data_IF_732725890048
#
_entry.id   IF_732725890048
#
_cell.length_a   1.000
_cell.length_b   1.000
_cell.length_c   1.000
_cell.angle_alpha   90.00
_cell.angle_beta   90.00
_cell.angle_gamma   90.00
#
_symmetry.space_group_name_H-M   'P 1'
#
loop_
_entity.id
_entity.type
_entity.pdbx_description
1 polymer ?
#
# COMPACT_ATOMS: atom_id res chain seq x y z
N UNK A 1 -42.52 -14.98 -10.93
CA UNK A 1 -41.01 -15.70 -11.24
C UNK A 1 -40.42 -14.66 -12.02
N UNK A 2 -40.77 -13.62 -12.41
CA UNK A 2 -40.34 -12.69 -13.03
C UNK A 2 -39.50 -11.57 -12.40
N UNK A 3 -40.17 -11.05 -11.73
CA UNK A 3 -39.66 -9.79 -10.36
C UNK A 3 -38.45 -10.29 -9.55
N UNK A 4 -38.30 -11.42 -9.26
CA UNK A 4 -36.74 -11.96 -8.62
C UNK A 4 -35.72 -12.25 -9.29
N UNK A 5 -35.96 -12.97 -10.81
CA UNK A 5 -35.01 -12.59 -11.42
C UNK A 5 -34.26 -11.24 -12.01
N UNK A 6 -35.16 -10.50 -12.02
CA UNK A 6 -34.38 -9.16 -12.32
C UNK A 6 -34.21 -8.29 -11.37
N UNK A 7 -34.47 -8.20 -9.64
CA UNK A 7 -33.50 -8.23 -8.15
C UNK A 7 -32.19 -8.58 -8.52
N UNK A 8 -32.31 -9.82 -9.15
CA UNK A 8 -31.20 -10.71 -8.73
C UNK A 8 -29.76 -10.59 -9.74
N UNK A 9 -30.48 -10.16 -10.75
CA UNK A 9 -29.52 -9.44 -12.21
C UNK A 9 -29.12 -7.55 -11.35
N UNK A 10 -29.81 -6.99 -10.94
CA UNK A 10 -29.53 -6.07 -10.50
C UNK A 10 -28.75 -5.94 -9.42
N UNK A 11 -28.89 -6.57 -8.22
CA UNK A 11 -27.61 -6.89 -7.57
C UNK A 11 -26.54 -7.74 -7.70
N UNK A 12 -26.64 -8.21 -8.97
CA UNK A 12 -25.35 -9.24 -9.15
C UNK A 12 -24.37 -7.75 -9.92
N UNK A 13 -24.83 -7.00 -10.47
CA UNK A 13 -24.59 -5.30 -11.31
C UNK A 13 -24.06 -4.48 -10.46
N UNK A 14 -24.31 -4.24 -9.55
CA UNK A 14 -24.11 -3.48 -8.48
C UNK A 14 -22.97 -3.42 -7.78
N UNK A 15 -23.19 -5.28 -7.38
CA UNK A 15 -21.82 -5.92 -6.08
C UNK A 15 -20.47 -5.73 -7.13
N UNK A 16 -20.66 -5.77 -8.68
CA UNK A 16 -19.59 -5.54 -9.76
C UNK A 16 -18.33 -4.14 -9.57
N UNK A 17 -19.48 -3.50 -9.43
CA UNK A 17 -18.66 -1.85 -10.04
C UNK A 17 -18.54 -1.42 -8.49
N UNK A 18 -18.36 -2.06 -7.31
CA UNK A 18 -17.88 -1.76 -5.62
C UNK A 18 -16.69 -1.88 -5.22
N UNK A 19 -15.82 -2.83 -6.36
CA UNK A 19 -14.71 -3.88 -6.21
C UNK A 19 -13.60 -2.98 -6.57
N UNK A 20 -13.29 -1.68 -7.45
CA UNK A 20 -12.49 -1.36 -8.11
C UNK A 20 -11.61 0.04 -6.88
N UNK A 21 -11.73 -0.20 -5.74
CA UNK A 21 -11.26 0.93 -5.05
C UNK A 21 -9.95 -0.11 -3.68
N UNK A 22 -9.21 -1.47 -4.49
CA UNK A 22 -8.56 -1.61 -3.73
C UNK A 22 -6.69 -0.74 -3.67
N UNK A 23 -6.96 0.02 -3.25
CA UNK A 23 -5.67 0.48 -2.91
C UNK A 23 -4.74 -0.10 -2.08
N UNK A 24 -4.42 -1.05 -2.38
CA UNK A 24 -3.08 -2.32 -1.73
C UNK A 24 -2.30 -1.25 -0.84
N UNK A 25 -2.33 -1.38 0.48
CA UNK A 25 -1.34 -0.49 1.03
C UNK A 25 -0.94 -1.78 2.07
N UNK A 26 0.43 -1.91 2.68
CA UNK A 26 0.69 -2.50 3.26
C UNK A 26 2.13 -2.33 4.49
N UNK A 27 2.77 -2.62 5.55
CA UNK A 27 3.32 -1.76 6.52
C UNK A 27 4.04 -2.64 6.55
N UNK A 28 5.50 -2.49 7.09
CA UNK A 28 6.84 -2.53 7.76
C UNK A 28 7.02 -2.41 8.69
N UNK A 29 7.72 -3.14 9.81
CA UNK A 29 8.28 -3.12 11.29
C UNK A 29 9.34 -1.83 10.99
N UNK A 30 9.75 -0.74 11.87
CA UNK A 30 10.56 -0.43 12.06
C UNK A 30 12.46 -0.86 12.33
N UNK A 31 13.07 -1.13 11.52
CA UNK A 31 14.15 -1.77 11.89
C UNK A 31 15.14 -0.73 13.30
N UNK A 32 15.16 -1.42 13.83
CA UNK A 32 16.19 -0.99 15.42
C UNK A 32 17.61 -1.77 15.31
N UNK A 33 18.66 -0.82 15.10
CA UNK A 33 19.62 -0.90 15.49
C UNK A 33 20.65 -0.84 15.77
N UNK A 34 21.37 -1.71 17.15
CA UNK A 34 21.90 -1.00 18.54
C UNK A 34 23.47 -1.47 18.15
N UNK A 35 24.05 0.00 17.61
CA UNK A 35 25.39 -0.45 18.19
C UNK A 35 26.40 0.43 18.87
N UNK A 36 26.64 -0.41 19.78
CA UNK A 36 27.21 -0.29 21.20
C UNK A 36 26.23 0.85 22.24
N UNK A 37 26.20 2.00 21.96
CA UNK A 37 25.76 3.27 23.63
C UNK A 37 24.56 3.84 22.09
N UNK A 38 24.52 3.97 20.52
CA UNK A 38 23.63 4.41 19.76
C UNK A 38 22.73 3.50 19.52
N UNK A 39 21.17 4.29 18.88
CA UNK A 39 20.30 3.46 18.86
C UNK A 39 20.19 3.80 17.25
N UNK A 40 20.00 3.07 16.22
CA UNK A 40 19.81 3.71 14.75
C UNK A 40 18.11 2.85 15.10
N UNK A 41 17.33 4.20 14.27
CA UNK A 41 15.88 3.61 13.78
C UNK A 41 15.66 4.02 12.44
N UNK A 42 15.64 2.83 11.64
CA UNK A 42 15.20 3.14 10.22
C UNK A 42 14.03 1.85 9.54
N UNK A 43 13.89 2.24 8.13
CA UNK A 43 13.17 1.39 7.75
C UNK A 43 13.51 0.81 6.70
N UNK A 44 13.81 -0.70 6.22
CA UNK A 44 14.12 -1.40 5.30
C UNK A 44 13.12 -1.78 4.23
N UNK A 45 13.44 -1.38 3.14
CA UNK A 45 12.31 -2.05 1.93
C UNK A 45 13.10 -2.83 0.79
N UNK A 46 13.34 -3.60 0.15
CA UNK A 46 13.99 -4.32 -1.25
C UNK A 46 15.31 -4.30 -0.62
N UNK A 47 15.86 -4.86 0.81
CA UNK A 47 17.32 -4.44 1.18
C UNK A 47 18.07 -2.95 0.82
N UNK A 48 17.04 -1.65 0.15
CA UNK A 48 17.85 -0.68 0.76
C UNK A 48 17.02 -0.43 2.28
N UNK A 49 18.31 0.50 2.58
CA UNK A 49 18.00 1.29 4.11
C UNK A 49 17.11 3.23 3.91
N UNK A 50 16.07 3.03 4.76
CA UNK A 50 15.43 4.88 4.67
C UNK A 50 15.60 5.07 5.72
N UNK A 51 16.01 6.43 5.94
CA UNK A 51 15.70 7.26 7.25
C UNK A 51 14.22 7.54 7.70
N UNK A 52 14.08 7.58 8.98
CA UNK A 52 13.03 8.52 9.47
C UNK A 52 12.48 9.46 8.53
N UNK A 53 11.31 9.59 8.01
CA UNK A 53 11.43 11.01 7.28
C UNK A 53 11.33 11.08 5.77
N UNK A 54 12.12 10.09 5.12
CA UNK A 54 11.93 9.87 3.65
C UNK A 54 10.54 9.09 3.23
N UNK A 55 10.45 9.49 2.28
CA UNK A 55 9.42 9.63 0.92
C UNK A 55 9.85 9.24 -0.44
N UNK A 56 8.76 7.98 -0.55
CA UNK A 56 9.69 7.41 -2.08
C UNK A 56 8.52 7.07 -2.62
N UNK A 57 8.80 6.30 -3.67
CA UNK A 57 7.94 5.69 -5.28
C UNK A 57 8.43 4.48 -4.94
N UNK A 58 8.54 3.27 -5.46
CA UNK A 58 8.70 1.92 -5.84
C UNK A 58 8.19 1.51 -7.19
N UNK A 59 9.07 1.31 -8.38
CA UNK A 59 8.50 0.70 -9.60
C UNK A 59 7.14 0.28 -9.70
N UNK A 60 7.09 -0.78 -8.58
CA UNK A 60 5.46 -1.44 -8.75
C UNK A 60 4.65 -0.28 -8.32
N UNK A 61 4.19 1.02 -8.13
CA UNK A 61 3.05 2.23 -8.14
C UNK A 61 3.14 2.48 -6.14
N UNK A 62 3.43 1.30 -5.34
CA UNK A 62 3.27 2.33 -4.06
C UNK A 62 3.92 3.62 -3.92
N UNK A 63 3.63 4.26 -3.10
CA UNK A 63 3.91 5.57 -2.39
C UNK A 63 4.35 5.03 -1.09
N UNK A 64 5.59 5.02 -0.59
CA UNK A 64 5.83 4.69 0.58
C UNK A 64 6.62 6.01 1.22
N UNK A 65 6.51 5.49 2.55
CA UNK A 65 6.61 6.77 3.76
C UNK A 65 7.38 5.82 5.07
N UNK A 66 8.79 6.30 5.58
CA UNK A 66 9.30 5.92 6.51
C UNK A 66 9.21 6.42 7.76
N UNK A 67 8.17 6.41 8.93
CA UNK A 67 8.12 6.88 10.06
C UNK A 67 8.25 6.37 11.17
N UNK A 68 8.19 7.22 12.59
CA UNK A 68 8.84 6.43 13.60
C UNK A 68 7.58 5.29 13.62
N UNK A 69 6.68 5.10 13.50
CA UNK A 69 5.78 3.95 13.57
C UNK A 69 6.20 2.72 12.21
N UNK A 70 7.61 2.53 11.57
CA UNK A 70 7.52 1.85 10.08
C UNK A 70 7.46 2.75 9.15
N UNK A 71 7.11 1.79 8.17
CA UNK A 71 7.12 1.67 6.99
C UNK A 71 5.88 1.43 6.50
N UNK A 72 4.92 2.58 5.61
CA UNK A 72 3.86 2.38 5.43
C UNK A 72 3.51 2.42 3.49
N UNK A 73 3.44 2.07 2.93
CA UNK A 73 4.19 1.71 1.45
C UNK A 73 2.03 1.70 0.77
N UNK A 74 1.86 2.15 0.33
CA UNK A 74 0.53 2.37 -0.27
C UNK A 74 0.30 2.61 -2.36
N UNK A 75 -0.25 2.04 -2.85
CA UNK A 75 -0.81 1.38 -4.24
C UNK A 75 -1.51 3.36 -4.38
N UNK A 76 -0.48 3.92 -5.33
CA UNK A 76 -1.67 5.27 -5.22
C UNK A 76 -1.63 5.17 -6.93
N UNK A 77 -1.88 4.23 -8.01
CA UNK A 77 -2.75 4.18 -9.28
C UNK A 77 -2.64 2.88 -10.09
N UNK A 78 -2.99 2.35 -10.78
CA UNK A 78 -2.77 1.13 -11.77
C UNK A 78 -1.58 1.42 -12.13
N UNK A 79 -0.51 0.47 -12.51
CA UNK A 79 0.85 0.39 -13.72
C UNK A 79 0.85 0.78 -14.89
N UNK A 80 -0.37 1.12 -14.90
CA UNK A 80 -0.70 1.94 -16.87
C UNK A 80 -0.14 3.59 -16.52
N UNK A 81 -0.47 4.01 -15.20
CA UNK A 81 -0.32 5.45 -14.88
C UNK A 81 0.99 5.77 -14.16
N UNK A 82 1.77 4.81 -13.35
CA UNK A 82 2.74 4.89 -12.93
C UNK A 82 3.94 5.11 -14.22
N UNK A 83 4.24 6.87 -13.79
CA UNK A 83 5.25 6.72 -15.21
C UNK A 83 6.62 7.84 -13.91
N UNK A 84 8.05 6.94 -14.56
CA UNK A 84 8.72 7.30 -13.75
C UNK A 84 9.55 7.97 -14.73
#
# INVERSE_FOLDING_TARGET
MNTLCAVLLMVTVTTTLLTAVNGECFTEPLTIEKKGKWVMKKCVHDTLEYLIGSDFKTIDCFQCSCTESGLSCCRYGDMASCRW
#
